data_IF_383950177281
#
_entry.id   IF_383950177281
#
_cell.length_a   1.000
_cell.length_b   1.000
_cell.length_c   1.000
_cell.angle_alpha   90.00
_cell.angle_beta   90.00
_cell.angle_gamma   90.00
#
_symmetry.space_group_name_H-M   'P 1'
#
loop_
_entity.id
_entity.type
_entity.pdbx_description
1 polymer ?
#
# COMPACT_ATOMS: atom_id res chain seq x y z
N UNK A 1 17.47 -21.69 -7.77
CA UNK A 1 16.06 -21.16 -7.92
C UNK A 1 16.41 -20.40 -7.09
N UNK A 2 15.81 -18.86 -7.56
CA UNK A 2 15.51 -17.77 -6.40
C UNK A 2 14.87 -18.03 -5.13
N UNK A 3 14.42 -17.92 -4.06
CA UNK A 3 13.44 -17.71 -3.25
C UNK A 3 12.03 -17.13 -3.16
N UNK A 4 12.35 -16.51 -4.45
CA UNK A 4 10.92 -15.09 -4.26
C UNK A 4 10.29 -15.40 -6.12
N UNK A 5 8.70 -15.38 -6.09
CA UNK A 5 8.11 -15.19 -7.57
C UNK A 5 7.80 -13.66 -7.28
N UNK A 6 8.66 -13.31 -8.62
CA UNK A 6 7.64 -11.73 -9.18
C UNK A 6 6.57 -12.01 -10.19
N UNK A 7 5.43 -11.00 -10.20
CA UNK A 7 4.37 -10.69 -10.93
C UNK A 7 4.31 -9.50 -10.91
N UNK A 8 4.06 -8.81 -11.93
CA UNK A 8 3.85 -7.50 -12.66
C UNK A 8 1.89 -7.41 -12.64
N UNK A 9 1.92 -6.28 -12.30
CA UNK A 9 1.01 -5.85 -12.29
C UNK A 9 0.14 -4.94 -13.14
N UNK A 10 0.36 -5.30 -14.34
CA UNK A 10 0.22 -4.23 -15.44
C UNK A 10 0.43 -2.71 -15.55
N UNK A 11 1.10 -2.16 -14.70
CA UNK A 11 1.39 -0.86 -14.46
C UNK A 11 3.01 -0.63 -13.84
N UNK A 12 3.33 -0.06 -14.81
CA UNK A 12 5.46 -0.02 -14.58
C UNK A 12 5.23 0.22 -13.46
N UNK A 13 6.73 -0.39 -12.37
CA UNK A 13 6.95 -0.03 -11.23
C UNK A 13 6.26 -0.86 -9.82
N UNK A 14 4.84 -1.66 -10.54
CA UNK A 14 4.36 -2.03 -9.33
C UNK A 14 4.38 -3.73 -9.88
N UNK A 15 4.87 -4.21 -8.49
CA UNK A 15 5.29 -6.05 -8.52
C UNK A 15 4.68 -6.57 -7.40
N UNK A 16 4.24 -7.77 -7.40
CA UNK A 16 3.75 -8.29 -6.50
C UNK A 16 4.90 -9.87 -6.12
N UNK A 17 5.47 -9.85 -4.50
CA UNK A 17 6.41 -10.63 -4.50
C UNK A 17 5.85 -11.58 -3.58
N UNK A 18 6.38 -13.30 -4.01
CA UNK A 18 5.86 -14.29 -3.12
C UNK A 18 7.13 -14.59 -3.01
N UNK A 19 7.23 -14.69 -1.46
CA UNK A 19 8.14 -15.60 -0.88
C UNK A 19 8.33 -17.12 -0.61
N UNK A 20 9.10 -18.25 -1.29
CA UNK A 20 9.22 -19.64 -1.15
C UNK A 20 9.08 -19.50 0.47
N UNK A 21 7.82 -20.37 0.74
CA UNK A 21 7.56 -20.37 2.86
C UNK A 21 7.91 -22.20 3.07
N UNK A 22 9.12 -21.82 3.56
CA UNK A 22 9.26 -24.03 4.55
C UNK A 22 8.58 -23.81 5.73
N UNK A 23 7.21 -24.57 5.55
CA UNK A 23 6.96 -25.33 6.61
C UNK A 23 7.44 -26.57 6.77
N UNK A 24 7.04 -26.59 8.34
CA UNK A 24 7.50 -28.16 9.09
C UNK A 24 6.72 -28.08 10.65
N UNK A 25 6.15 -29.29 10.97
CA UNK A 25 5.36 -29.22 12.25
C UNK A 25 5.55 -28.19 13.71
N UNK A 26 6.84 -27.40 13.22
CA UNK A 26 7.03 -26.40 14.28
C UNK A 26 6.63 -24.97 13.97
N UNK A 27 6.09 -24.53 12.60
CA UNK A 27 5.61 -23.62 11.63
C UNK A 27 6.78 -23.16 10.73
N UNK A 28 6.47 -22.03 10.13
CA UNK A 28 7.48 -21.72 8.53
C UNK A 28 8.71 -20.86 9.18
N UNK A 29 9.36 -20.89 8.04
CA UNK A 29 10.90 -19.96 7.74
C UNK A 29 10.07 -19.30 6.15
N UNK A 30 10.91 -18.25 6.30
CA UNK A 30 11.12 -17.79 4.93
C UNK A 30 11.85 -16.48 4.80
N UNK A 31 12.57 -16.26 3.74
CA UNK A 31 13.03 -14.92 3.23
C UNK A 31 12.56 -13.95 2.75
N UNK A 32 11.71 -12.58 4.21
CA UNK A 32 11.00 -11.77 3.27
C UNK A 32 11.81 -10.78 2.30
N UNK A 33 13.24 -10.61 2.43
CA UNK A 33 13.99 -10.23 1.27
C UNK A 33 15.42 -10.39 1.73
N UNK A 34 15.72 -10.40 0.33
CA UNK A 34 16.97 -10.75 0.32
C UNK A 34 17.74 -10.32 -1.56
N UNK A 35 18.52 -9.30 -1.13
CA UNK A 35 19.36 -8.62 -2.21
C UNK A 35 19.35 -8.91 -3.45
N UNK A 36 20.24 -10.39 -3.36
CA UNK A 36 20.59 -11.18 -4.56
C UNK A 36 19.23 -11.66 -4.97
N UNK A 37 18.05 -11.96 -4.43
CA UNK A 37 17.35 -12.70 -5.48
C UNK A 37 16.67 -11.34 -6.32
N UNK A 38 16.30 -10.51 -5.58
CA UNK A 38 15.61 -9.32 -5.96
C UNK A 38 16.35 -8.62 -6.84
N UNK A 39 17.80 -8.94 -7.28
CA UNK A 39 18.78 -8.18 -8.08
C UNK A 39 18.52 -9.29 -9.44
N UNK A 40 18.50 -10.90 -9.11
CA UNK A 40 18.31 -11.80 -9.76
C UNK A 40 16.76 -11.65 -10.70
N UNK A 41 16.16 -11.03 -9.79
CA UNK A 41 14.75 -10.82 -10.59
C UNK A 41 14.81 -9.42 -11.34
N UNK A 42 15.66 -8.76 -11.55
CA UNK A 42 15.39 -7.38 -12.17
C UNK A 42 15.27 -6.06 -11.01
N UNK A 43 14.93 -6.57 -9.96
CA UNK A 43 15.11 -5.61 -8.90
C UNK A 43 15.67 -4.87 -8.31
N UNK A 44 16.26 -4.06 -8.31
CA UNK A 44 17.71 -3.49 -8.23
C UNK A 44 17.07 -2.15 -7.25
N UNK A 45 16.53 -2.04 -6.06
CA UNK A 45 15.96 -0.87 -5.23
C UNK A 45 17.11 -1.22 -4.11
N UNK A 46 17.57 -0.23 -3.17
CA UNK A 46 18.61 -0.08 -2.14
C UNK A 46 16.86 0.16 -0.92
N UNK A 47 17.31 -0.55 0.42
CA UNK A 47 15.98 -0.28 0.92
C UNK A 47 17.19 0.73 2.36
N UNK A 48 16.79 1.40 3.10
CA UNK A 48 17.60 2.32 4.47
C UNK A 48 16.50 2.46 5.26
N UNK A 49 15.40 2.29 4.99
CA UNK A 49 14.16 2.06 6.47
C UNK A 49 13.58 1.46 6.64
N UNK A 50 13.60 0.78 7.79
CA UNK A 50 12.07 -0.23 8.11
C UNK A 50 10.87 0.21 9.16
N UNK A 51 10.10 -0.15 8.35
CA UNK A 51 8.58 0.89 9.42
C UNK A 51 7.53 -0.43 10.07
N UNK A 52 6.75 -0.33 10.85
CA UNK A 52 5.91 -0.83 11.22
C UNK A 52 4.40 -0.03 11.86
N UNK A 53 3.59 -0.31 11.75
CA UNK A 53 2.75 0.12 11.76
C UNK A 53 1.39 -0.81 12.24
N UNK A 54 0.83 -0.56 13.67
CA UNK A 54 -0.61 -1.51 13.97
C UNK A 54 -1.83 -0.43 13.63
N UNK A 55 -3.18 -1.12 13.32
CA UNK A 55 -4.23 -0.65 13.09
C UNK A 55 -5.79 -1.89 13.17
N UNK A 56 -6.50 -1.00 13.51
CA UNK A 56 -7.54 -1.59 14.25
C UNK A 56 -8.63 -1.75 12.62
N UNK A 57 -9.75 -2.53 12.06
CA UNK A 57 -10.49 -2.77 11.04
C UNK A 57 -11.54 -1.34 11.00
N UNK A 58 -11.65 -1.35 9.64
CA UNK A 58 -11.58 0.28 8.95
C UNK A 58 -10.69 1.18 9.04
N UNK A 59 -9.94 1.46 9.76
CA UNK A 59 -8.26 1.99 9.83
C UNK A 59 -8.26 2.09 8.02
N UNK A 60 -8.19 3.65 7.65
CA UNK A 60 -7.76 3.71 5.99
C UNK A 60 -6.58 4.56 6.68
N UNK A 61 -5.52 4.34 5.72
CA UNK A 61 -4.07 5.17 5.74
C UNK A 61 -3.97 5.61 4.08
N UNK A 62 -3.80 6.92 3.47
CA UNK A 62 -3.48 7.32 2.28
C UNK A 62 -4.52 8.33 2.26
N UNK A 63 -3.86 8.96 0.58
CA UNK A 63 -3.12 7.78 0.00
C UNK A 63 -1.70 9.30 -0.31
N UNK A 64 -0.47 8.41 0.27
CA UNK A 64 0.46 9.19 0.82
C UNK A 64 1.56 8.82 -0.10
N UNK A 65 2.54 10.28 -0.26
CA UNK A 65 3.75 9.83 -0.97
C UNK A 65 4.31 11.18 -0.68
N UNK A 66 5.80 11.51 -0.39
CA UNK A 66 6.87 12.29 -0.72
C UNK A 66 7.25 13.25 -1.74
N UNK A 67 7.34 14.15 -2.26
CA UNK A 67 6.96 15.14 -3.13
C UNK A 67 8.52 15.06 -3.87
N UNK A 68 9.53 15.81 -2.87
CA UNK A 68 11.42 15.89 -3.43
C UNK A 68 12.09 14.49 -3.04
N UNK A 69 11.41 13.78 -2.31
CA UNK A 69 12.37 12.95 -1.53
C UNK A 69 11.39 11.79 -2.03
N UNK A 70 11.27 11.23 -3.64
CA UNK A 70 9.83 9.89 -3.38
C UNK A 70 10.86 8.67 -2.76
N UNK A 71 9.92 7.43 -1.85
CA UNK A 71 10.09 6.73 -1.46
C UNK A 71 9.53 5.51 -2.39
N UNK A 72 10.30 4.21 -3.00
CA UNK A 72 9.69 2.97 -3.30
C UNK A 72 9.49 2.19 -2.06
N UNK A 73 8.49 1.33 -1.40
CA UNK A 73 8.27 0.67 -0.46
C UNK A 73 7.64 -1.13 -0.81
N UNK A 74 8.75 -1.60 -0.47
CA UNK A 74 8.20 -2.91 0.20
C UNK A 74 7.31 -3.21 1.18
N UNK A 75 6.10 -3.86 0.69
CA UNK A 75 5.08 -3.64 1.70
C UNK A 75 4.74 -5.54 2.25
N UNK A 76 4.04 -5.54 3.23
CA UNK A 76 3.71 -6.35 3.74
C UNK A 76 2.52 -6.47 4.99
N UNK A 77 2.03 -7.78 5.26
CA UNK A 77 1.24 -8.00 6.43
C UNK A 77 1.84 -8.71 7.29
N UNK A 78 1.84 -9.05 8.66
CA UNK A 78 2.68 -9.51 9.88
C UNK A 78 1.26 -10.48 10.05
N UNK A 79 0.40 -9.91 10.87
CA UNK A 79 -1.15 -10.14 11.18
C UNK A 79 -2.23 -9.62 10.40
N UNK A 80 -3.00 -10.51 10.21
CA UNK A 80 -3.91 -10.07 9.61
C UNK A 80 -4.27 -9.65 7.86
N UNK A 81 -5.21 -8.79 7.77
CA UNK A 81 -5.02 -8.59 6.38
C UNK A 81 -5.91 -6.85 5.91
N UNK A 82 -5.25 -6.08 4.70
CA UNK A 82 -5.43 -5.15 4.42
C UNK A 82 -5.62 -5.14 2.80
N UNK A 83 -6.27 -3.79 2.30
CA UNK A 83 -6.32 -4.13 1.03
C UNK A 83 -5.54 -2.84 0.43
N UNK A 84 -4.27 -3.20 -0.24
CA UNK A 84 -3.02 -2.11 -0.26
C UNK A 84 -3.37 -1.55 -1.70
N UNK A 85 -2.97 -0.06 -1.80
CA UNK A 85 -3.49 0.37 -3.14
C UNK A 85 -2.10 1.30 -3.29
N UNK A 86 -1.84 1.09 -4.31
CA UNK A 86 -1.13 2.28 -5.18
C UNK A 86 -1.69 3.25 -6.54
N UNK A 87 -1.28 4.24 -6.50
CA UNK A 87 -1.89 5.35 -7.57
C UNK A 87 -0.68 5.71 -7.99
N UNK A 88 -0.51 5.50 -9.85
CA UNK A 88 0.54 6.38 -10.53
C UNK A 88 -0.01 7.62 -10.63
N UNK A 89 1.43 8.37 -9.56
CA UNK A 89 1.25 10.18 -10.04
C UNK A 89 2.33 10.37 -10.66
N UNK A 90 2.80 9.65 -11.51
CA UNK A 90 4.31 10.25 -12.50
C UNK A 90 3.91 10.80 -13.46
N UNK A 91 4.11 12.18 -13.78
CA UNK A 91 4.22 13.06 -14.35
C UNK A 91 4.42 12.28 -15.72
N UNK A 92 3.56 12.17 -16.84
CA UNK A 92 3.88 12.12 -18.31
C UNK A 92 3.65 10.21 -18.54
N UNK A 93 3.49 9.20 -17.36
CA UNK A 93 3.04 8.34 -17.49
C UNK A 93 2.03 7.95 -18.15
N UNK A 94 2.30 6.17 -18.99
CA UNK A 94 0.61 6.15 -19.51
C UNK A 94 -0.32 5.78 -18.66
N UNK A 95 0.08 5.73 -17.64
CA UNK A 95 -0.87 4.65 -16.49
C UNK A 95 -1.57 5.93 -15.53
N UNK A 96 -0.85 6.98 -15.78
CA UNK A 96 -0.95 8.84 -14.59
C UNK A 96 -2.93 8.80 -14.19
N UNK A 97 -2.78 8.30 -12.85
CA UNK A 97 -4.18 8.34 -12.35
C UNK A 97 -4.29 6.90 -12.42
N UNK A 98 -4.22 5.92 -12.95
CA UNK A 98 -4.52 4.45 -13.08
C UNK A 98 -3.86 3.71 -11.25
N UNK A 99 -5.07 3.16 -10.60
CA UNK A 99 -3.97 2.44 -9.38
C UNK A 99 -4.60 0.98 -9.66
N UNK A 100 -3.49 0.34 -8.94
CA UNK A 100 -3.80 -1.19 -8.80
C UNK A 100 -3.77 -1.48 -7.05
N UNK A 101 -4.54 -2.34 -6.74
CA UNK A 101 -4.89 -3.07 -5.43
C UNK A 101 -5.37 -4.18 -5.65
N UNK A 102 -4.70 -4.80 -3.92
CA UNK A 102 -5.03 -6.25 -3.61
C UNK A 102 -4.84 -6.29 -2.43
N UNK A 103 -5.36 -7.81 -1.94
CA UNK A 103 -5.56 -8.11 -0.88
C UNK A 103 -3.85 -8.62 -0.51
N UNK A 104 -3.48 -8.04 0.86
CA UNK A 104 -2.26 -8.52 0.97
C UNK A 104 -2.45 -9.23 2.73
N UNK A 105 -2.09 -10.64 3.31
CA UNK A 105 -2.59 -10.74 4.66
C UNK A 105 -1.56 -11.65 5.07
N UNK A 106 -1.49 -11.87 6.43
CA UNK A 106 -0.11 -13.39 7.00
C UNK A 106 -0.42 -14.11 6.30
N UNK A 107 -1.63 -14.49 6.12
CA UNK A 107 -1.91 -15.78 5.53
C UNK A 107 -1.11 -16.52 3.83
N UNK A 108 -1.38 -14.93 3.29
CA UNK A 108 -1.12 -15.09 1.64
C UNK A 108 0.96 -14.83 1.57
N UNK A 109 1.20 -14.08 2.15
CA UNK A 109 2.70 -14.25 2.39
C UNK A 109 3.56 -13.22 1.24
N UNK A 110 2.20 -13.12 0.56
CA UNK A 110 2.28 -11.51 -0.54
C UNK A 110 2.93 -10.48 0.10
N UNK A 111 3.99 -9.75 -0.74
CA UNK A 111 4.60 -8.41 -0.39
C UNK A 111 4.29 -7.53 -1.95
N UNK A 112 3.96 -6.26 -1.55
CA UNK A 112 3.76 -5.68 -2.56
C UNK A 112 5.13 -4.35 -2.70
N UNK A 113 5.54 -4.30 -3.97
CA UNK A 113 6.70 -3.51 -4.61
C UNK A 113 5.92 -2.41 -5.15
N UNK A 114 6.13 -1.02 -4.58
CA UNK A 114 5.25 0.35 -5.06
C UNK A 114 6.85 1.14 -5.15
N UNK A 115 7.09 1.19 -6.76
CA UNK A 115 8.58 1.99 -6.79
C UNK A 115 7.86 3.64 -6.47
N UNK A 116 8.73 4.29 -6.86
CA UNK A 116 8.53 6.11 -6.90
C UNK A 116 7.91 6.58 -7.51
N UNK A 117 7.00 7.66 -7.41
CA UNK A 117 5.93 8.17 -8.33
C UNK A 117 4.99 7.44 -7.94
N UNK A 118 4.56 6.83 -7.08
CA UNK A 118 3.58 6.27 -6.44
C UNK A 118 2.84 6.75 -5.40
N UNK A 119 1.24 7.32 -5.35
CA UNK A 119 0.66 7.51 -4.03
C UNK A 119 0.17 5.67 -3.47
N UNK A 120 0.36 6.01 -2.09
CA UNK A 120 0.45 4.71 -2.12
C UNK A 120 -0.59 4.99 -0.30
N UNK A 121 -1.50 3.86 -0.15
CA UNK A 121 -2.67 3.94 1.20
C UNK A 121 -3.59 2.68 1.52
N UNK A 122 -3.76 2.06 2.56
CA UNK A 122 -4.65 0.76 2.69
C UNK A 122 -5.57 0.65 4.14
N UNK A 123 -6.09 0.22 3.38
CA UNK A 123 -7.37 -0.23 4.12
C UNK A 123 -7.50 -1.50 5.28
N UNK A 124 -8.23 -1.55 6.33
CA UNK A 124 -7.98 -3.12 7.02
C UNK A 124 -8.84 -3.42 7.08
N UNK A 125 -9.18 -4.44 6.89
CA UNK A 125 -10.21 -5.59 6.55
C UNK A 125 -10.24 -6.80 8.05
N UNK A 126 -9.12 -6.68 8.27
CA UNK A 126 -9.34 -7.90 9.73
C UNK A 126 -9.42 -6.92 10.88
N UNK A 127 -10.00 -7.65 11.98
CA UNK A 127 -9.68 -7.19 13.46
C UNK A 127 -9.17 -6.04 13.87
N UNK A 128 -7.90 -6.81 13.57
CA UNK A 128 -6.27 -5.82 13.49
C UNK A 128 -5.48 -6.50 12.21
N UNK A 129 -4.75 -5.26 12.21
CA UNK A 129 -3.73 -5.64 11.26
C UNK A 129 -2.08 -4.96 11.84
N UNK A 130 -1.22 -5.92 11.81
CA UNK A 130 0.64 -5.10 11.59
C UNK A 130 0.74 -5.44 10.09
N UNK A 131 1.37 -3.94 9.84
CA UNK A 131 1.76 -3.37 8.72
C UNK A 131 3.65 -3.42 8.82
N UNK A 132 4.05 -3.99 7.64
CA UNK A 132 5.32 -3.73 7.15
C UNK A 132 5.83 -3.19 6.42
N UNK A 133 6.86 -2.54 6.22
CA UNK A 133 7.21 -1.99 5.28
C UNK A 133 8.71 -1.38 5.03
N UNK A 134 9.41 -1.39 4.16
CA UNK A 134 10.75 -0.85 3.56
C UNK A 134 10.63 -0.20 2.95
N UNK A 135 11.64 0.88 3.22
CA UNK A 135 11.64 2.11 2.09
C UNK A 135 13.11 2.52 1.50
N UNK A 136 12.88 3.06 0.22
CA UNK A 136 14.18 3.16 -0.40
C UNK A 136 14.59 4.61 -0.04
N UNK A 137 14.07 5.16 0.38
CA UNK A 137 14.31 6.57 1.11
C UNK A 137 14.46 6.95 2.14
N UNK A 138 14.55 8.01 3.32
CA UNK A 138 14.30 8.29 4.67
C UNK A 138 13.37 9.06 4.70
N UNK A 139 12.22 9.09 5.85
CA UNK A 139 11.47 9.74 6.12
C UNK A 139 11.52 11.35 5.87
N UNK A 140 11.05 12.48 5.02
CA UNK A 140 11.17 13.67 5.05
C UNK A 140 10.44 14.80 5.93
N UNK A 141 10.66 14.82 7.30
CA UNK A 141 9.59 15.68 8.03
C UNK A 141 8.98 17.02 6.60
N UNK A 142 7.54 16.96 6.31
CA UNK A 142 7.48 18.53 5.96
C UNK A 142 7.19 18.20 3.86
N UNK A 143 7.71 17.07 4.05
CA UNK A 143 7.72 16.90 2.37
C UNK A 143 6.65 15.66 1.82
N UNK A 144 5.91 15.17 2.89
CA UNK A 144 4.35 14.74 2.49
C UNK A 144 3.57 15.23 1.85
N UNK A 145 3.03 14.36 0.48
CA UNK A 145 1.99 14.80 0.15
C UNK A 145 0.73 13.72 0.06
N UNK A 146 -0.30 14.00 -0.48
CA UNK A 146 -1.80 13.11 -0.15
C UNK A 146 -2.54 13.30 -1.33
N UNK A 147 -3.21 12.60 -1.65
CA UNK A 147 -4.50 12.44 -2.60
C UNK A 147 -5.88 12.00 -1.67
N UNK A 148 -7.16 12.43 -1.73
CA UNK A 148 -8.17 12.00 -1.28
C UNK A 148 -8.31 10.26 -0.96
N UNK A 149 -8.92 9.55 -0.65
CA UNK A 149 -8.67 7.95 -0.56
C UNK A 149 -9.66 7.96 -1.22
N UNK A 150 -11.10 8.77 -1.86
CA UNK A 150 -12.38 8.59 -2.15
C UNK A 150 -12.12 9.54 -3.59
N UNK A 151 -10.93 9.82 -3.78
CA UNK A 151 -10.97 10.73 -5.08
C UNK A 151 -11.98 10.16 -6.25
N UNK A 152 -12.98 10.93 -7.23
CA UNK A 152 -13.76 10.28 -8.16
C UNK A 152 -13.04 10.07 -9.37
N UNK A 153 -12.27 10.47 -9.88
CA UNK A 153 -11.69 10.99 -11.20
C UNK A 153 -10.39 9.60 -11.00
N UNK A 154 -9.65 9.11 -9.86
CA UNK A 154 -8.78 8.12 -9.58
C UNK A 154 -10.18 6.61 -9.67
N UNK A 155 -10.99 7.06 -8.75
CA UNK A 155 -11.72 6.29 -8.67
C UNK A 155 -12.12 4.52 -7.91
N UNK A 156 -10.93 4.58 -6.91
CA UNK A 156 -10.47 3.06 -6.33
C UNK A 156 -11.67 2.60 -5.64
N UNK A 157 -12.18 1.69 -5.90
CA UNK A 157 -13.38 0.34 -5.36
C UNK A 157 -12.59 -0.07 -4.07
N UNK A 158 -12.84 0.40 -2.90
CA UNK A 158 -12.22 -0.17 -1.98
C UNK A 158 -13.63 -1.53 -1.15
N UNK A 159 -12.98 -2.82 -1.37
CA UNK A 159 -13.84 -3.77 -0.83
C UNK A 159 -14.29 -3.79 0.41
N UNK A 160 -15.26 -3.66 0.55
CA UNK A 160 -16.32 -4.16 2.20
C UNK A 160 -16.74 -2.89 2.36
N UNK A 161 -16.45 -1.74 1.92
CA UNK A 161 -16.38 -0.51 2.52
C UNK A 161 -17.95 0.08 1.51
N UNK A 162 -18.39 0.78 2.32
CA UNK A 162 -20.18 1.19 2.10
C UNK A 162 -20.06 2.60 2.02
N UNK A 163 -20.49 3.65 1.69
CA UNK A 163 -21.13 5.06 1.77
C UNK A 163 -20.71 5.83 0.03
N UNK A 164 -21.44 7.03 0.46
CA UNK A 164 -21.14 7.82 -0.65
C UNK A 164 -20.64 9.24 -0.81
N UNK A 165 -19.92 9.02 -2.05
CA UNK A 165 -18.73 10.46 -2.31
C UNK A 165 -19.50 11.71 -1.88
N UNK A 166 -19.39 12.62 -0.79
CA UNK A 166 -19.58 13.53 -0.47
C UNK A 166 -19.31 14.91 -0.86
N UNK A 167 -18.12 15.21 -1.61
CA UNK A 167 -17.29 15.87 -2.23
C UNK A 167 -15.82 16.20 -1.25
N UNK A 168 -15.99 15.59 -0.29
CA UNK A 168 -14.83 15.59 0.54
C UNK A 168 -14.21 14.41 0.79
N UNK A 169 -12.82 14.28 1.51
CA UNK A 169 -11.65 13.37 2.13
C UNK A 169 -12.67 12.48 3.50
N UNK A 170 -13.32 13.51 3.85
CA UNK A 170 -14.44 13.21 5.16
C UNK A 170 -14.56 11.70 4.78
N UNK A 171 -14.53 11.07 6.11
CA UNK A 171 -15.13 9.73 6.32
C UNK A 171 -16.39 9.77 6.91
N UNK A 172 -17.05 11.02 6.79
CA UNK A 172 -18.37 10.89 7.43
C UNK A 172 -19.74 9.55 6.48
N UNK A 173 -20.38 9.27 7.25
CA UNK A 173 -21.58 8.21 6.35
C UNK A 173 -20.50 7.03 5.66
N UNK A 174 -19.21 6.93 5.77
CA UNK A 174 -18.69 5.85 5.04
C UNK A 174 -18.26 4.63 6.18
N UNK A 175 -19.05 3.40 6.27
CA UNK A 175 -18.28 1.83 6.74
C UNK A 175 -18.37 0.63 6.07
N UNK A 176 -17.69 -0.03 6.68
CA UNK A 176 -17.73 -1.25 6.77
C UNK A 176 -18.43 -2.00 6.74
N UNK A 177 -19.20 -3.25 5.96
CA UNK A 177 -20.22 -3.93 5.81
C UNK A 177 -21.39 -4.61 6.68
N UNK A 178 -20.11 -4.81 8.30
CA UNK A 178 -20.65 -5.16 9.20
C UNK A 178 -20.73 -3.88 10.16
N UNK A 179 -20.96 -2.59 9.99
CA UNK A 179 -21.16 -1.17 10.27
C UNK A 179 -20.23 -0.50 11.14
N UNK A 180 -18.89 -1.42 10.95
CA UNK A 180 -17.59 -0.73 11.67
C UNK A 180 -17.02 0.85 10.63
N UNK A 181 -17.09 1.64 11.37
CA UNK A 181 -16.89 3.27 10.65
C UNK A 181 -15.37 3.39 10.13
N UNK A 182 -15.41 3.98 9.29
CA UNK A 182 -14.37 4.25 8.50
C UNK A 182 -13.64 4.91 9.31
N UNK A 183 -12.03 4.70 9.65
CA UNK A 183 -11.83 5.68 10.54
C UNK A 183 -10.29 6.63 9.71
N UNK A 184 -10.06 7.56 9.70
CA UNK A 184 -9.15 8.12 9.11
C UNK A 184 -8.42 9.46 10.25
N UNK A 185 -6.99 9.56 10.01
CA UNK A 185 -6.39 10.46 11.41
C UNK A 185 -7.14 11.89 10.04
N UNK A 186 -6.61 12.95 10.94
CA UNK A 186 -7.21 14.37 10.34
C UNK A 186 -6.02 14.84 9.26
N UNK A 187 -5.81 14.35 9.46
CA UNK A 187 -4.81 14.21 7.70
C UNK A 187 -5.13 14.20 6.71
N UNK A 188 -5.39 12.53 6.87
CA UNK A 188 -5.80 12.27 5.81
C UNK A 188 -7.36 12.91 5.44
N UNK A 189 -8.00 13.46 6.29
CA UNK A 189 -9.46 14.00 5.63
C UNK A 189 -9.34 15.15 4.95
N UNK A 190 -7.97 15.82 5.26
CA UNK A 190 -7.73 16.99 4.82
C UNK A 190 -7.11 16.89 2.89
N UNK A 191 -6.79 15.72 2.60
CA UNK A 191 -6.03 15.51 1.10
C UNK A 191 -7.25 16.03 0.15
N UNK A 192 -6.49 16.87 -0.64
CA UNK A 192 -7.26 17.37 -2.22
C UNK A 192 -7.40 16.45 -3.24
N UNK A 193 -8.22 16.43 -4.48
CA UNK A 193 -7.94 15.52 -5.77
C UNK A 193 -7.06 15.60 -6.02
N UNK A 194 -6.68 14.14 -7.13
CA UNK A 194 -5.49 14.02 -8.35
C UNK A 194 -5.47 15.21 -9.24
N UNK A 195 -6.44 16.22 -9.10
CA UNK A 195 -5.72 16.90 -10.08
C UNK A 195 -6.80 18.45 -9.43
N UNK A 196 -6.48 18.65 -7.97
CA UNK A 196 -7.01 19.49 -7.44
C UNK A 196 -5.90 20.54 -7.21
N UNK A 197 -5.95 21.61 -7.66
CA UNK A 197 -5.48 23.23 -8.09
C UNK A 197 -4.74 23.58 -6.24
#
# INVERSE_FOLDING_TARGET
>A
MGQIKVEECGIEGLYIITPTVHGDGRGYFMETYNERDFQQAGLNMRFVQDNQSMSSKGVLRGLHFQKEYPQGKLVRVLVGSVFDVAVDIRSGSKTFGKWYGMVLSAENYRQFYISEGFAHGFLVLSSVAVFSYKVTDFWHPGDEGGIAWNDPDIGIIWPDLQGKYLGSADAEGYKMSDGTPLNLSDKDRQWGGLFAK
#
